data_IF_085562714079
#
_entry.id   IF_085562714079
#
_cell.length_a   1.000
_cell.length_b   1.000
_cell.length_c   1.000
_cell.angle_alpha   90.00
_cell.angle_beta   90.00
_cell.angle_gamma   90.00
#
_symmetry.space_group_name_H-M   'P 1'
#
loop_
_entity.id
_entity.type
_entity.pdbx_description
1 polymer ?
#
# COMPACT_ATOMS: atom_id res chain seq x y z
N UNK A 1 -7.33 60.91 -20.41
CA UNK A 1 -7.31 60.00 -19.24
C UNK A 1 -6.98 58.74 -19.75
N UNK A 2 -5.48 58.29 -19.29
CA UNK A 2 -5.05 56.92 -20.12
C UNK A 2 -5.06 56.18 -18.62
N UNK A 3 -6.46 55.03 -19.18
CA UNK A 3 -6.60 53.72 -18.71
C UNK A 3 -5.34 52.95 -18.46
N UNK A 4 -3.96 52.64 -17.45
CA UNK A 4 -3.69 51.22 -17.36
C UNK A 4 -4.39 49.90 -17.23
N UNK A 5 -4.30 48.76 -17.73
CA UNK A 5 -4.79 48.14 -17.53
C UNK A 5 -3.93 47.34 -16.31
N UNK A 6 -3.81 46.67 -15.78
CA UNK A 6 -3.45 45.77 -14.44
C UNK A 6 -2.75 44.19 -15.51
N UNK A 7 -1.87 44.55 -15.46
CA UNK A 7 -0.63 43.10 -15.75
C UNK A 7 -1.27 42.18 -15.15
N UNK A 8 -1.71 41.12 -15.58
CA UNK A 8 -2.08 39.50 -15.04
C UNK A 8 -0.51 39.29 -14.90
N UNK A 9 0.03 38.85 -13.84
CA UNK A 9 1.12 37.26 -13.85
C UNK A 9 0.38 36.70 -13.47
N UNK A 10 0.35 35.94 -14.78
CA UNK A 10 -0.05 34.41 -14.32
C UNK A 10 1.54 33.42 -13.87
N UNK A 11 1.07 33.41 -12.62
CA UNK A 11 2.37 32.63 -11.67
C UNK A 11 2.09 31.07 -11.86
N UNK A 12 2.92 30.26 -13.37
CA UNK A 12 2.64 28.82 -13.56
C UNK A 12 2.99 28.38 -12.39
N UNK A 13 2.15 27.65 -11.38
CA UNK A 13 2.62 26.71 -10.28
C UNK A 13 2.92 25.69 -10.77
N UNK A 14 3.79 25.26 -10.78
CA UNK A 14 4.11 23.59 -11.51
C UNK A 14 3.82 22.77 -10.19
N UNK A 15 2.67 22.24 -10.41
CA UNK A 15 2.09 21.12 -9.70
C UNK A 15 2.47 19.91 -10.41
N UNK A 16 3.90 19.34 -9.64
CA UNK A 16 4.42 17.86 -9.96
C UNK A 16 3.43 17.09 -9.90
N UNK A 17 3.25 16.26 -11.30
CA UNK A 17 2.36 15.00 -11.03
C UNK A 17 2.48 14.28 -10.71
N UNK A 18 2.51 13.43 -9.53
CA UNK A 18 2.56 12.23 -8.79
C UNK A 18 2.83 10.95 -10.04
N UNK A 19 3.58 10.34 -10.03
CA UNK A 19 3.47 9.23 -10.82
C UNK A 19 3.36 7.64 -9.94
N UNK A 20 3.18 6.54 -10.26
CA UNK A 20 2.95 5.51 -9.35
C UNK A 20 3.83 4.95 -8.38
N UNK A 21 5.40 5.58 -9.05
CA UNK A 21 6.22 5.26 -7.71
C UNK A 21 6.14 5.95 -6.60
N UNK A 22 5.93 7.14 -6.69
CA UNK A 22 5.23 8.65 -5.86
C UNK A 22 4.01 8.05 -4.80
N UNK A 23 3.55 7.60 -5.32
CA UNK A 23 2.20 6.56 -4.48
C UNK A 23 2.82 5.41 -3.81
N UNK A 24 3.44 5.01 -4.38
CA UNK A 24 4.19 3.67 -3.56
C UNK A 24 5.30 4.17 -2.43
N UNK A 25 5.81 4.99 -2.81
CA UNK A 25 6.54 5.51 -1.78
C UNK A 25 6.06 5.79 -0.45
N UNK A 26 4.68 6.90 -0.82
CA UNK A 26 3.70 7.21 0.23
C UNK A 26 3.26 5.86 0.95
N UNK A 27 2.79 4.71 0.37
CA UNK A 27 2.11 3.60 1.20
C UNK A 27 3.03 3.12 1.79
N UNK A 28 4.95 2.79 1.26
CA UNK A 28 6.00 2.37 2.09
C UNK A 28 6.04 3.61 3.60
N UNK A 29 5.82 5.11 3.35
CA UNK A 29 6.02 5.67 4.40
C UNK A 29 5.12 5.77 5.50
N UNK A 30 3.67 4.98 4.77
CA UNK A 30 2.88 4.95 5.96
C UNK A 30 2.50 3.33 6.66
N UNK A 31 3.39 2.64 5.96
CA UNK A 31 3.64 0.97 6.54
C UNK A 31 4.79 1.61 7.58
N UNK A 32 5.51 2.23 7.89
CA UNK A 32 6.45 2.69 8.74
C UNK A 32 6.03 3.14 9.94
N UNK A 33 4.50 3.79 9.87
CA UNK A 33 4.03 4.15 11.12
C UNK A 33 3.68 2.83 12.02
N UNK A 34 3.64 1.53 11.86
CA UNK A 34 3.62 0.61 12.29
C UNK A 34 4.29 -0.01 12.87
N UNK A 35 5.71 0.47 12.91
CA UNK A 35 6.66 -0.17 13.75
C UNK A 35 6.87 -0.78 14.65
N UNK A 36 6.25 -0.30 16.13
CA UNK A 36 6.37 -0.55 17.21
C UNK A 36 4.72 -1.30 17.16
N UNK A 37 4.03 -1.70 16.26
CA UNK A 37 2.05 -2.13 17.12
C UNK A 37 2.12 -3.29 15.95
N UNK A 38 2.14 -3.41 14.44
CA UNK A 38 2.15 -4.22 14.08
C UNK A 38 2.64 -5.42 14.29
N UNK A 39 3.93 -5.79 15.11
CA UNK A 39 4.53 -7.19 15.74
C UNK A 39 3.16 -7.89 15.85
N UNK A 40 3.29 -9.44 15.67
CA UNK A 40 4.06 -10.40 15.06
C UNK A 40 3.62 -9.89 13.37
N UNK A 41 2.57 -9.09 12.84
CA UNK A 41 2.13 -9.33 11.42
C UNK A 41 3.45 -8.26 11.30
N UNK A 42 3.20 -8.59 8.94
CA UNK A 42 4.03 -7.76 8.47
C UNK A 42 3.17 -5.98 8.85
N UNK A 43 4.36 -5.15 8.79
CA UNK A 43 3.77 -3.27 8.61
C UNK A 43 3.92 -3.36 6.61
N UNK A 44 2.51 -2.65 6.67
CA UNK A 44 1.92 -2.94 5.39
C UNK A 44 1.37 -1.11 5.42
N UNK A 45 1.42 -1.08 4.41
CA UNK A 45 0.86 0.63 4.12
C UNK A 45 -0.11 0.47 2.44
N UNK A 46 -1.10 1.35 2.49
CA UNK A 46 -1.96 1.39 1.55
C UNK A 46 -2.34 2.19 0.89
N UNK A 47 -2.52 2.88 -0.43
CA UNK A 47 -2.52 4.49 -1.00
C UNK A 47 -3.98 4.11 -1.98
N UNK A 48 -4.51 4.75 -1.90
CA UNK A 48 -6.20 4.53 -2.94
C UNK A 48 -6.38 6.21 -3.64
N UNK A 49 -5.57 6.16 -5.21
CA UNK A 49 -5.88 7.12 -5.87
C UNK A 49 -6.70 7.23 -7.10
N UNK A 50 -7.20 7.94 -7.48
CA UNK A 50 -8.70 8.09 -8.32
C UNK A 50 -8.52 9.15 -9.35
N UNK A 51 -8.35 9.58 -10.33
CA UNK A 51 -8.03 10.49 -11.23
C UNK A 51 -6.77 11.83 -10.83
N UNK A 52 -5.83 11.02 -10.38
CA UNK A 52 -4.19 11.74 -10.32
C UNK A 52 -4.76 12.33 -8.40
N UNK A 53 -5.70 11.69 -7.76
CA UNK A 53 -5.46 12.19 -6.18
C UNK A 53 -5.75 11.08 -5.66
N UNK A 54 -5.03 11.57 -4.20
CA UNK A 54 -5.24 10.11 -3.24
C UNK A 54 -6.15 10.69 -2.43
N UNK A 55 -7.41 9.29 -2.55
CA UNK A 55 -8.59 9.57 -2.08
C UNK A 55 -8.70 8.58 -0.18
N UNK A 56 -7.90 7.95 0.00
CA UNK A 56 -7.62 7.16 0.80
C UNK A 56 -6.27 6.42 1.30
N UNK A 57 -5.99 6.65 2.55
CA UNK A 57 -4.71 6.38 3.25
C UNK A 57 -5.04 5.10 4.36
N UNK A 58 -3.88 4.05 4.14
CA UNK A 58 -4.69 2.97 5.65
C UNK A 58 -2.74 2.59 5.28
N UNK A 59 -2.77 2.14 6.69
CA UNK A 59 -1.89 1.03 7.17
C UNK A 59 -2.42 0.28 8.27
N UNK A 60 -1.53 -0.98 8.80
CA UNK A 60 -1.49 -2.10 9.41
C UNK A 60 -1.72 -1.36 10.82
N UNK A 61 -1.83 -0.91 11.62
CA UNK A 61 -2.01 -0.04 12.43
C UNK A 61 -1.47 -1.46 13.67
N UNK A 62 -2.07 -2.51 14.08
CA UNK A 62 -2.15 -3.49 15.20
C UNK A 62 -2.49 -4.91 15.00
N UNK A 63 -1.62 -5.75 15.54
CA UNK A 63 -1.94 -7.40 14.89
C UNK A 63 -3.31 -7.60 15.79
N UNK A 64 -3.78 -8.19 15.09
CA UNK A 64 -5.28 -8.38 15.37
C UNK A 64 -6.84 -7.52 14.63
N UNK A 65 -6.16 -6.13 14.45
CA UNK A 65 -7.42 -5.29 13.60
C UNK A 65 -7.05 -4.78 11.86
N UNK A 66 -7.58 -4.35 11.74
CA UNK A 66 -7.73 -3.85 10.22
C UNK A 66 -6.35 -3.94 9.31
N UNK A 67 -6.15 -4.74 8.21
CA UNK A 67 -5.04 -4.05 7.01
C UNK A 67 -5.23 -3.11 6.74
N UNK A 68 -3.99 -3.04 5.77
CA UNK A 68 -3.50 -1.40 5.39
C UNK A 68 -4.93 -0.96 4.53
N UNK A 69 -5.31 -2.44 3.70
CA UNK A 69 -6.31 -2.04 2.60
C UNK A 69 -7.95 -1.16 3.26
N UNK A 70 -8.43 -2.58 3.52
CA UNK A 70 -9.37 -2.36 4.53
C UNK A 70 -9.42 -0.78 5.07
N UNK A 71 -8.21 -0.19 5.44
CA UNK A 71 -8.42 0.83 6.09
C UNK A 71 -8.14 2.01 5.43
N UNK A 72 -7.44 1.98 4.37
CA UNK A 72 -7.24 3.34 3.14
C UNK A 72 -8.89 2.81 2.62
N UNK A 73 -9.62 1.82 2.84
CA UNK A 73 -10.75 1.30 2.07
C UNK A 73 -11.41 2.23 3.47
N UNK A 74 -11.46 2.30 4.30
CA UNK A 74 -12.77 3.37 5.25
C UNK A 74 -12.34 4.58 5.09
N UNK A 75 -11.28 5.00 5.05
CA UNK A 75 -10.37 6.37 4.73
C UNK A 75 -11.44 7.34 3.45
N UNK A 76 -10.96 6.36 2.53
CA UNK A 76 -11.49 6.78 1.14
C UNK A 76 -13.29 6.43 0.95
N UNK A 77 -13.94 6.06 1.40
CA UNK A 77 -15.11 5.57 1.14
C UNK A 77 -15.30 5.17 -0.08
N UNK A 78 -16.23 5.34 -0.87
CA UNK A 78 -16.36 4.93 -2.52
C UNK A 78 -14.74 4.85 -3.51
N UNK A 79 -14.47 3.42 -3.75
CA UNK A 79 -13.04 3.64 -4.32
C UNK A 79 -13.14 3.05 -5.66
N UNK A 80 -14.80 2.92 -6.24
CA UNK A 80 -14.98 2.44 -7.42
C UNK A 80 -14.08 3.13 -8.40
N UNK A 81 -13.61 2.20 -9.55
CA UNK A 81 -12.71 2.74 -10.39
C UNK A 81 -11.20 3.57 -9.87
N UNK A 82 -10.74 3.09 -8.73
CA UNK A 82 -9.77 3.70 -8.16
C UNK A 82 -8.21 2.66 -8.12
N UNK A 83 -7.10 3.35 -8.74
CA UNK A 83 -6.12 2.46 -8.14
C UNK A 83 -5.33 2.64 -6.82
N UNK A 84 -4.93 1.20 -6.37
CA UNK A 84 -4.95 0.78 -5.00
C UNK A 84 -3.27 0.58 -5.29
N UNK A 85 -2.32 1.30 -4.04
CA UNK A 85 -0.62 0.89 -4.12
C UNK A 85 -0.90 0.29 -2.75
N UNK A 86 -0.52 -0.49 -2.62
CA UNK A 86 0.10 -1.59 -1.11
C UNK A 86 1.30 -2.59 -1.29
N UNK A 87 1.77 -1.94 -0.08
CA UNK A 87 3.28 -2.82 0.29
C UNK A 87 3.61 -3.67 -0.09
N UNK A 88 2.57 -4.75 0.09
CA UNK A 88 2.75 -6.51 0.27
C UNK A 88 1.53 -6.85 -0.64
N UNK A 89 1.40 -8.09 -0.76
CA UNK A 89 0.16 -8.82 -1.62
C UNK A 89 -0.58 -8.82 -0.35
N UNK A 90 -1.81 -8.29 -1.20
CA UNK A 90 -3.45 -8.57 -0.44
C UNK A 90 -3.58 -9.71 -0.01
N UNK A 91 -3.92 -10.17 1.15
CA UNK A 91 -3.96 -11.79 1.52
C UNK A 91 -5.50 -11.90 0.92
N UNK A 92 -5.44 -13.32 0.61
CA UNK A 92 -6.46 -14.12 -0.01
C UNK A 92 -7.16 -15.35 1.17
N UNK A 93 -6.52 -15.55 2.24
CA UNK A 93 -7.20 -16.35 3.31
C UNK A 93 -7.84 -15.62 4.13
N UNK A 94 -9.13 -16.25 4.63
CA UNK A 94 -9.72 -15.60 5.85
C UNK A 94 -9.23 -16.42 7.16
N UNK A 95 -8.40 -14.89 7.77
CA UNK A 95 -7.79 -14.90 9.32
C UNK A 95 -8.76 -14.44 10.50
N UNK A 96 -8.29 -13.78 11.36
CA UNK A 96 -9.41 -13.27 11.77
C UNK A 96 -10.34 -12.03 11.42
N UNK A 97 -9.65 -11.80 10.19
CA UNK A 97 -10.71 -10.05 9.37
C UNK A 97 -10.95 -11.02 7.88
N UNK A 98 -11.58 -10.79 7.06
CA UNK A 98 -12.14 -11.01 5.85
C UNK A 98 -10.67 -11.22 4.99
N UNK A 99 -10.66 -11.86 3.87
CA UNK A 99 -9.53 -11.75 2.89
C UNK A 99 -9.70 -9.98 2.04
N UNK A 100 -7.95 -9.28 2.50
CA UNK A 100 -8.01 -8.05 1.90
C UNK A 100 -8.53 -7.89 0.39
N UNK A 101 -8.26 -9.22 -0.31
CA UNK A 101 -8.65 -9.54 -1.99
C UNK A 101 -10.08 -9.52 -2.14
N UNK A 102 -11.02 -10.00 -1.33
CA UNK A 102 -11.87 -9.92 -1.23
C UNK A 102 -12.72 -8.21 -1.40
N UNK A 103 -12.10 -7.55 -0.32
CA UNK A 103 -12.80 -6.35 0.05
C UNK A 103 -12.35 -5.35 -1.06
N UNK A 104 -11.11 -5.81 -2.02
CA UNK A 104 -11.08 -4.79 -3.06
C UNK A 104 -11.85 -5.12 -4.47
N UNK A 105 -11.98 -6.51 -4.46
CA UNK A 105 -12.64 -7.18 -5.55
C UNK A 105 -14.71 -6.56 -4.95
N UNK A 106 -14.78 -6.87 -3.85
CA UNK A 106 -16.18 -6.07 -3.69
C UNK A 106 -16.29 -4.28 -3.74
N UNK A 107 -14.85 -3.65 -3.59
CA UNK A 107 -15.17 -2.27 -3.69
C UNK A 107 -14.92 -1.79 -5.18
N UNK A 108 -14.84 -2.48 -6.07
CA UNK A 108 -15.02 -2.37 -7.52
C UNK A 108 -13.37 -1.94 -8.15
N UNK A 109 -12.34 -2.03 -7.36
CA UNK A 109 -10.93 -1.12 -7.69
C UNK A 109 -10.55 -1.55 -8.70
N UNK A 110 -9.99 -0.62 -10.06
CA UNK A 110 -9.80 -0.77 -11.46
C UNK A 110 -8.35 -1.59 -11.17
N UNK A 111 -7.34 -1.23 -10.50
CA UNK A 111 -5.43 -1.87 -10.80
C UNK A 111 -5.33 -1.52 -9.21
N UNK A 112 -4.87 -2.46 -9.23
CA UNK A 112 -4.07 -2.86 -7.79
C UNK A 112 -2.45 -2.96 -8.35
N UNK A 113 -1.51 -2.00 -7.88
CA UNK A 113 -0.14 -1.82 -7.71
C UNK A 113 0.41 -2.86 -6.73
N UNK A 114 1.05 -3.65 -6.31
CA UNK A 114 1.57 -4.45 -5.55
C UNK A 114 3.32 -4.38 -5.54
N UNK A 115 4.19 -3.79 -4.15
CA UNK A 115 5.63 -3.42 -4.09
C UNK A 115 5.97 -5.07 -4.27
N UNK A 116 5.63 -6.06 -3.48
CA UNK A 116 6.28 -7.34 -3.24
C UNK A 116 5.34 -8.40 -2.65
N UNK A 117 5.56 -9.51 -3.62
CA UNK A 117 4.49 -11.09 -3.07
C UNK A 117 4.81 -11.43 -1.77
N UNK A 118 4.10 -11.61 -1.66
CA UNK A 118 3.97 -12.31 0.11
C UNK A 118 4.88 -13.51 -0.20
N UNK A 119 6.25 -13.37 0.98
CA UNK A 119 7.05 -14.56 1.26
C UNK A 119 6.26 -15.63 1.76
N UNK A 120 5.58 -15.60 2.15
CA UNK A 120 4.74 -17.48 3.06
C UNK A 120 4.74 -17.84 1.60
N UNK A 121 5.26 -19.23 1.36
CA UNK A 121 4.56 -20.02 -0.10
C UNK A 121 3.78 -20.54 0.30
N UNK A 122 2.87 -20.10 1.39
CA UNK A 122 1.41 -21.05 1.29
C UNK A 122 0.44 -19.93 0.51
N UNK A 123 1.11 -18.53 1.01
CA UNK A 123 -0.20 -17.54 0.10
C UNK A 123 0.67 -17.12 -1.24
N UNK A 124 1.86 -17.18 -1.36
CA UNK A 124 2.76 -16.55 -2.31
C UNK A 124 1.90 -16.45 -4.15
N UNK A 125 1.20 -15.24 -4.16
CA UNK A 125 0.61 -15.44 -5.29
C UNK A 125 -0.74 -15.52 -5.20
N UNK A 126 -1.51 -15.71 -4.70
CA UNK A 126 -2.75 -16.26 -4.34
C UNK A 126 -3.72 -14.96 -4.74
N UNK A 127 -3.34 -13.74 -3.45
CA UNK A 127 -4.58 -12.68 -3.40
C UNK A 127 -4.13 -12.13 -4.97
N UNK A 128 -2.67 -11.92 -5.64
CA UNK A 128 -2.81 -11.66 -6.81
C UNK A 128 -4.03 -12.46 -7.71
N UNK A 129 -3.54 -13.98 -8.05
CA UNK A 129 -4.39 -14.28 -8.83
C UNK A 129 -5.73 -14.49 -8.65
N UNK A 130 -6.24 -13.86 -7.36
CA UNK A 130 -7.85 -13.59 -7.08
C UNK A 130 -7.68 -12.55 -7.38
N UNK A 131 -7.19 -11.28 -7.15
CA UNK A 131 -7.79 -10.45 -7.73
C UNK A 131 -7.62 -9.96 -9.82
N UNK A 132 -6.74 -10.64 -10.53
CA UNK A 132 -6.62 -10.74 -11.88
C UNK A 132 -7.94 -11.77 -12.39
N UNK A 133 -8.35 -12.85 -11.53
CA UNK A 133 -9.52 -13.48 -12.25
C UNK A 133 -11.11 -13.09 -11.63
N UNK A 134 -10.76 -12.31 -10.97
CA UNK A 134 -11.73 -11.28 -10.49
C UNK A 134 -11.98 -9.84 -11.90
N UNK A 135 -11.08 -9.58 -12.38
CA UNK A 135 -10.91 -9.05 -14.01
C UNK A 135 -10.39 -7.50 -13.39
N UNK A 136 -9.62 -7.75 -11.91
CA UNK A 136 -8.57 -6.27 -11.54
C UNK A 136 -7.35 -6.26 -12.27
N UNK A 137 -7.07 -5.35 -13.04
CA UNK A 137 -5.70 -5.05 -13.63
C UNK A 137 -4.36 -5.06 -12.21
N UNK A 138 -3.24 -6.25 -12.20
CA UNK A 138 -2.74 -6.56 -11.21
C UNK A 138 -0.64 -6.05 -12.03
N UNK A 139 -0.08 -5.21 -11.38
CA UNK A 139 0.82 -5.15 -11.55
C UNK A 139 2.12 -4.70 -10.27
N UNK A 140 2.88 -6.35 -9.92
CA UNK A 140 4.56 -6.33 -9.49
C UNK A 140 5.22 -5.98 -9.31
N UNK A 141 5.68 -5.49 -8.19
CA UNK A 141 7.03 -5.35 -8.38
C UNK A 141 7.80 -3.69 -8.01
N UNK A 142 7.19 -3.03 -8.24
CA UNK A 142 7.18 -1.50 -7.96
C UNK A 142 7.74 -0.92 -6.13
N UNK A 143 8.84 -0.83 -6.60
CA UNK A 143 9.55 -0.37 -4.98
C UNK A 143 9.60 -1.79 -4.31
N UNK A 144 9.92 -2.79 -4.88
CA UNK A 144 9.91 -3.96 -4.47
C UNK A 144 11.23 -4.48 -3.12
N UNK A 145 11.62 -3.59 -3.46
CA UNK A 145 13.71 -3.63 -2.39
C UNK A 145 13.38 -3.03 -1.67
N UNK A 146 12.36 -1.49 -1.15
CA UNK A 146 12.24 -0.37 -0.44
C UNK A 146 11.26 -1.30 0.72
N UNK A 147 9.96 -1.52 -0.22
CA UNK A 147 9.15 -2.70 0.41
C UNK A 147 9.59 -3.56 1.44
N UNK A 148 10.91 -4.87 0.71
CA UNK A 148 10.98 -5.36 1.55
C UNK A 148 12.05 -5.20 2.83
N UNK A 149 12.74 -4.10 2.96
CA UNK A 149 13.10 -3.48 3.83
C UNK A 149 12.16 -3.16 5.18
N UNK A 150 10.91 -2.84 4.82
CA UNK A 150 10.00 -2.54 5.66
C UNK A 150 9.96 -4.14 6.81
N UNK A 151 9.83 -5.04 6.35
CA UNK A 151 9.81 -6.25 7.20
C UNK A 151 10.61 -7.22 7.01
N UNK A 152 12.35 -6.96 7.88
CA UNK A 152 13.36 -8.32 7.18
C UNK A 152 13.13 -9.20 8.22
N UNK A 153 12.30 -9.02 9.51
CA UNK A 153 12.27 -10.39 10.96
C UNK A 153 10.93 -11.23 10.09
N UNK A 154 9.80 -10.50 9.25
CA UNK A 154 8.60 -11.42 8.62
C UNK A 154 9.36 -12.44 7.60
N UNK A 155 9.97 -11.59 7.04
CA UNK A 155 10.37 -12.16 5.49
C UNK A 155 11.46 -13.25 5.90
N UNK A 156 12.62 -13.25 6.65
CA UNK A 156 13.77 -13.70 7.36
C UNK A 156 12.49 -15.09 7.82
N UNK A 157 11.31 -14.99 8.68
CA UNK A 157 10.86 -16.27 9.12
C UNK A 157 10.03 -16.90 8.26
N UNK A 158 9.56 -16.34 6.85
CA UNK A 158 8.88 -17.00 6.07
C UNK A 158 9.49 -17.48 5.29
N UNK A 159 10.92 -17.16 4.77
CA UNK A 159 11.51 -17.99 3.63
C UNK A 159 12.90 -19.15 4.11
N UNK A 160 13.13 -18.40 5.37
CA UNK A 160 14.07 -18.77 6.11
C UNK A 160 13.68 -20.18 7.41
N UNK A 161 12.44 -19.75 7.75
CA UNK A 161 12.00 -20.36 9.14
C UNK A 161 12.90 -19.81 10.83
N UNK A 162 13.82 -19.02 9.79
CA UNK A 162 14.45 -18.39 11.35
C UNK A 162 14.12 -17.15 11.97
N UNK A 163 14.11 -16.87 13.27
CA UNK A 163 14.23 -15.31 13.43
C UNK A 163 15.22 -14.47 13.53
N UNK A 164 14.60 -13.07 13.36
CA UNK A 164 15.62 -11.90 12.63
C UNK A 164 15.92 -11.70 14.42
N UNK A 165 17.35 -11.88 14.61
CA UNK A 165 18.50 -11.87 15.60
C UNK A 165 18.79 -9.90 15.62
N UNK A 166 18.41 -8.98 16.40
CA UNK A 166 19.08 -7.78 16.97
C UNK A 166 19.73 -7.58 18.29
N UNK A 167 21.11 -7.30 18.16
CA UNK A 167 21.87 -7.15 19.45
C UNK A 167 22.34 -5.44 19.58
N UNK A 168 22.18 -4.80 20.43
CA UNK A 168 22.52 -3.39 20.73
C UNK A 168 23.16 -3.66 21.82
N UNK A 169 24.36 -3.12 21.99
CA UNK A 169 25.56 -3.16 23.00
C UNK A 169 25.74 -1.76 23.46
N UNK A 170 25.43 -1.35 24.53
CA UNK A 170 25.71 0.00 25.31
C UNK A 170 27.05 -0.08 26.01
N UNK A 171 28.36 0.32 25.51
CA UNK A 171 29.68 0.89 25.95
C UNK A 171 29.44 2.23 26.65
#
# INVERSE_FOLDING_TARGET
>A
KSQTRPAVTTEWVWVAVMNDADYMQLAIDLAEKGLYTASPNPRVGCIIVRNGQIIGRGYHVRTGQAHAEVNAIADAGNVEDATVYVTLEPCSHTGRTPPCSDALITANVARVVVAMADPNPLVAGSGIAKLEQAGIAVELGLLGSQARQLNPGYIKRMELGLPWVRVKLAM
#
